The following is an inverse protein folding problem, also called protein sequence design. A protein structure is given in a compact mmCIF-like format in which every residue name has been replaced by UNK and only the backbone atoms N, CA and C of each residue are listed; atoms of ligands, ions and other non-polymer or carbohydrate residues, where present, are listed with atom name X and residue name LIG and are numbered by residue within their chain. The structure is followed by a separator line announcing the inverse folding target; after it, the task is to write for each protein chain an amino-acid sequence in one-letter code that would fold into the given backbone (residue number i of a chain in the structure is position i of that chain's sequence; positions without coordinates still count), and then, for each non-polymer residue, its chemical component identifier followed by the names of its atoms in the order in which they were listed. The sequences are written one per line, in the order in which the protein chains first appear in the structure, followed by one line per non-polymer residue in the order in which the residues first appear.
data_IF_259192448978
#
_entry.id   IF_259192448978
#
_cell.length_a   1.000
_cell.length_b   1.000
_cell.length_c   1.000
_cell.angle_alpha   90.00
_cell.angle_beta   90.00
_cell.angle_gamma   90.00
#
_symmetry.space_group_name_H-M   'P 1'
#
loop_
_entity.id
_entity.type
_entity.pdbx_description
1 polymer ?
#
# COMPACT_ATOMS: atom_id res chain seq x y z
N UNK A 1 21.62 4.25 10.39
CA UNK A 1 20.33 4.09 11.52
C UNK A 1 19.96 2.61 10.83
N UNK A 2 19.18 1.89 11.89
CA UNK A 2 18.76 0.70 10.96
C UNK A 2 17.18 0.59 10.64
N UNK A 3 16.68 0.51 9.32
CA UNK A 3 15.36 0.10 8.73
C UNK A 3 14.97 -1.36 9.09
N UNK A 4 13.51 -1.07 9.13
CA UNK A 4 13.47 -2.96 9.05
C UNK A 4 11.86 -2.84 8.31
N UNK A 5 11.34 -3.47 7.49
CA UNK A 5 10.25 -2.99 6.31
C UNK A 5 9.59 -4.84 6.03
N UNK A 6 8.77 -4.80 6.89
CA UNK A 6 7.78 -6.05 6.66
C UNK A 6 7.07 -6.11 5.49
N UNK A 7 7.06 -6.98 5.23
CA UNK A 7 6.60 -7.74 3.45
C UNK A 7 5.63 -8.83 3.53
N UNK A 8 4.76 -8.80 2.41
CA UNK A 8 4.13 -9.74 2.07
C UNK A 8 4.78 -10.53 0.58
N UNK A 9 4.61 -11.04 -0.53
CA UNK A 9 5.08 -11.32 -1.75
C UNK A 9 4.38 -12.89 -2.38
N UNK A 10 3.89 -12.80 -3.51
CA UNK A 10 3.33 -13.78 -4.26
C UNK A 10 4.81 -13.97 -5.62
N UNK A 11 5.80 -13.55 -5.45
CA UNK A 11 6.89 -13.20 -6.03
C UNK A 11 7.80 -14.79 -5.92
N UNK A 12 8.50 -15.66 -6.92
CA UNK A 12 9.28 -16.32 -6.80
C UNK A 12 10.75 -16.29 -5.65
N UNK A 13 11.23 -17.35 -4.99
CA UNK A 13 12.35 -16.38 -4.12
C UNK A 13 13.27 -16.96 -4.78
N UNK A 14 14.29 -15.99 -5.02
CA UNK A 14 15.81 -16.31 -5.38
C UNK A 14 16.78 -16.85 -4.23
N UNK A 15 17.97 -17.87 -4.80
CA UNK A 15 18.76 -18.21 -3.95
C UNK A 15 18.14 -19.68 -3.74
N UNK A 16 19.22 -20.46 -2.87
CA UNK A 16 19.22 -21.83 -2.86
C UNK A 16 17.83 -22.28 -1.24
N UNK A 17 17.70 -20.98 -0.50
CA UNK A 17 16.84 -21.23 0.74
C UNK A 17 15.77 -20.39 0.51
N UNK A 18 14.59 -21.07 0.69
CA UNK A 18 13.06 -20.11 -0.04
C UNK A 18 13.03 -19.33 1.53
N UNK A 19 13.74 -19.79 2.66
CA UNK A 19 13.40 -19.07 4.02
C UNK A 19 14.37 -17.88 4.43
N UNK A 20 15.61 -18.14 3.29
CA UNK A 20 16.33 -17.00 3.41
C UNK A 20 17.32 -16.83 2.08
N UNK A 21 15.89 -15.99 1.25
CA UNK A 21 15.93 -15.93 -0.04
C UNK A 21 17.34 -14.64 -0.03
N UNK A 22 17.55 -14.42 -1.27
CA UNK A 22 18.83 -13.58 -1.62
C UNK A 22 18.19 -12.51 -2.67
N UNK A 23 16.85 -12.16 -2.64
CA UNK A 23 16.00 -11.61 -3.01
C UNK A 23 14.96 -12.02 -4.01
N UNK A 24 14.11 -11.28 -4.64
CA UNK A 24 12.63 -12.16 -5.24
C UNK A 24 12.38 -11.69 -6.40
N UNK A 25 11.90 -12.98 -7.43
CA UNK A 25 12.31 -12.72 -8.93
C UNK A 25 11.09 -11.78 -9.71
N UNK A 26 10.96 -11.94 -10.77
CA UNK A 26 9.65 -11.37 -11.81
C UNK A 26 8.71 -12.24 -12.02
N UNK A 27 9.21 -13.51 -11.69
CA UNK A 27 7.79 -14.42 -11.73
C UNK A 27 7.42 -15.10 -10.66
N UNK A 28 6.13 -15.57 -10.49
CA UNK A 28 5.08 -16.24 -9.60
C UNK A 28 5.73 -17.08 -8.95
N UNK A 29 5.50 -17.32 -7.12
CA UNK A 29 5.48 -18.51 -6.58
C UNK A 29 5.78 -19.76 -7.25
N UNK A 30 6.50 -20.90 -7.42
CA UNK A 30 6.25 -22.24 -7.88
C UNK A 30 5.22 -22.99 -7.29
N UNK A 31 5.29 -22.40 -6.20
CA UNK A 31 4.06 -22.80 -5.29
C UNK A 31 2.20 -23.09 -5.75
N UNK A 32 2.14 -21.54 -5.98
CA UNK A 32 1.07 -21.27 -6.58
C UNK A 32 0.96 -19.72 -6.87
N UNK A 33 0.48 -19.25 -7.82
CA UNK A 33 0.06 -17.27 -8.02
C UNK A 33 -0.12 -16.76 -6.77
N UNK A 34 -0.92 -17.30 -6.40
CA UNK A 34 -1.56 -17.00 -4.97
C UNK A 34 -1.17 -17.07 -3.90
N UNK A 35 -0.11 -17.47 -3.84
CA UNK A 35 1.08 -18.59 -2.66
C UNK A 35 1.41 -16.91 -2.09
N UNK A 36 1.08 -16.89 -1.10
CA UNK A 36 1.48 -15.18 0.40
C UNK A 36 2.94 -15.72 0.84
N UNK A 37 4.11 -15.30 0.63
CA UNK A 37 5.30 -15.55 1.49
C UNK A 37 5.43 -14.22 2.38
N UNK A 38 5.80 -14.28 3.71
CA UNK A 38 5.58 -13.07 4.75
C UNK A 38 7.09 -13.40 4.94
N UNK A 39 7.80 -11.64 5.19
CA UNK A 39 9.29 -11.36 5.83
C UNK A 39 9.39 -10.43 6.27
N UNK A 40 10.64 -9.97 6.66
CA UNK A 40 11.01 -8.68 6.77
C UNK A 40 12.18 -8.20 6.17
N UNK A 41 12.60 -7.32 5.78
CA UNK A 41 14.10 -6.76 5.09
C UNK A 41 14.58 -5.40 5.94
N UNK A 42 15.74 -6.05 6.41
CA UNK A 42 16.68 -5.29 7.18
C UNK A 42 17.69 -4.67 6.72
N UNK A 43 17.65 -3.60 6.51
CA UNK A 43 18.64 -2.51 6.09
C UNK A 43 19.65 -1.52 6.64
N UNK A 44 20.85 -1.13 6.80
CA UNK A 44 21.35 0.20 7.57
C UNK A 44 21.59 0.92 6.65
N UNK A 45 21.60 2.17 7.04
CA UNK A 45 22.21 3.09 6.03
C UNK A 45 22.55 4.25 6.73
N UNK A 46 23.09 5.76 6.61
CA UNK A 46 23.63 6.67 7.13
C UNK A 46 22.64 7.49 7.35
N UNK A 47 22.79 7.99 8.26
CA UNK A 47 21.22 8.73 9.65
C UNK A 47 21.45 10.13 8.66
N UNK A 48 22.45 10.56 8.38
CA UNK A 48 22.56 11.99 8.46
C UNK A 48 22.34 12.35 6.69
N UNK A 49 23.06 11.25 5.71
CA UNK A 49 22.73 11.40 4.62
C UNK A 49 21.02 11.31 3.98
N UNK A 50 20.51 10.19 4.76
CA UNK A 50 18.84 10.24 4.94
C UNK A 50 18.08 11.57 5.14
N UNK A 51 17.98 12.50 6.33
CA UNK A 51 17.84 13.42 6.93
C UNK A 51 18.16 14.42 6.30
N UNK A 52 19.81 14.78 5.68
CA UNK A 52 20.06 16.28 5.14
C UNK A 52 19.77 16.13 3.63
N UNK A 53 20.24 15.07 2.92
CA UNK A 53 20.14 14.98 0.96
C UNK A 53 18.60 14.68 0.86
N UNK A 54 17.78 13.77 1.65
CA UNK A 54 16.37 13.93 1.49
C UNK A 54 15.35 14.18 2.09
N UNK A 55 15.26 14.31 3.46
CA UNK A 55 14.37 14.41 4.10
C UNK A 55 14.32 16.00 4.58
N UNK A 56 15.01 16.64 4.73
CA UNK A 56 14.99 18.42 4.94
C UNK A 56 15.21 18.88 4.42
N UNK A 57 15.34 18.47 2.93
CA UNK A 57 15.68 18.83 1.42
C UNK A 57 14.76 19.85 1.02
N UNK A 58 14.81 20.96 0.89
CA UNK A 58 13.88 21.80 0.33
C UNK A 58 13.64 22.64 -0.60
N UNK A 59 12.77 22.68 -1.66
CA UNK A 59 12.83 22.97 -3.01
C UNK A 59 11.22 23.75 -3.21
N UNK A 60 10.98 24.73 -3.76
CA UNK A 60 9.99 25.27 -3.69
C UNK A 60 8.52 25.17 -2.90
N UNK A 61 9.34 25.54 -1.66
CA UNK A 61 8.47 25.78 -0.80
C UNK A 61 8.10 24.29 0.30
N UNK A 62 8.46 23.29 -0.52
CA UNK A 62 8.40 21.94 0.05
C UNK A 62 9.35 20.63 0.46
N UNK A 63 9.20 20.33 1.44
CA UNK A 63 10.22 19.82 2.33
C UNK A 63 9.99 17.67 2.25
N UNK A 64 11.15 17.61 1.89
CA UNK A 64 11.16 16.57 1.27
C UNK A 64 11.52 15.56 -0.04
N UNK A 65 12.60 14.76 -0.16
CA UNK A 65 12.94 14.79 -1.71
C UNK A 65 12.52 13.04 -1.77
N UNK A 66 11.16 12.10 -1.46
CA UNK A 66 10.94 10.81 -1.31
C UNK A 66 11.26 10.05 -3.01
N UNK A 67 11.52 10.46 -4.04
CA UNK A 67 11.64 9.78 -5.17
C UNK A 67 13.38 9.73 -4.98
N UNK A 68 13.91 11.25 -5.05
CA UNK A 68 15.54 10.84 -4.86
C UNK A 68 15.78 9.33 -3.27
N UNK A 69 15.18 10.02 -2.32
CA UNK A 69 15.15 9.15 -1.35
C UNK A 69 14.90 7.37 -1.69
N UNK A 70 13.79 6.86 -2.18
CA UNK A 70 13.67 5.81 -2.97
C UNK A 70 14.93 5.30 -3.73
N UNK A 71 15.50 6.00 -4.70
CA UNK A 71 16.26 5.48 -5.75
C UNK A 71 17.87 5.54 -4.77
N UNK A 72 18.14 6.25 -3.33
CA UNK A 72 18.94 5.95 -2.83
C UNK A 72 18.82 4.67 -2.14
N UNK A 73 17.42 4.38 -1.42
CA UNK A 73 17.25 2.98 -0.32
C UNK A 73 17.14 1.78 -1.29
N UNK A 74 16.95 1.52 -2.71
CA UNK A 74 16.97 1.05 -3.44
C UNK A 74 18.42 0.24 -4.00
N UNK A 75 18.95 1.36 -3.90
CA UNK A 75 20.43 1.14 -4.18
C UNK A 75 21.28 0.42 -3.13
N UNK A 76 21.27 1.18 -1.77
CA UNK A 76 21.50 0.60 -0.48
C UNK A 76 20.96 -0.97 -0.59
N UNK A 77 19.68 -1.39 -0.43
CA UNK A 77 19.06 -2.69 -0.27
C UNK A 77 19.54 -3.40 -0.93
N UNK A 78 19.62 -3.10 -2.37
CA UNK A 78 20.51 -4.05 -3.30
C UNK A 78 22.07 -5.01 -3.30
N UNK A 79 22.48 -3.84 -2.50
CA UNK A 79 23.90 -4.07 -1.51
C UNK A 79 23.51 -4.86 -0.41
N UNK A 80 23.20 -4.43 0.20
CA UNK A 80 23.74 -4.39 1.93
C UNK A 80 22.30 -5.27 2.31
N UNK A 81 20.92 -5.17 2.04
CA UNK A 81 19.65 -5.83 2.46
C UNK A 81 19.79 -7.20 3.36
N UNK A 82 19.51 -7.45 4.51
CA UNK A 82 18.83 -9.15 4.52
C UNK A 82 17.93 -9.30 4.75
N UNK A 83 17.55 -10.10 4.05
CA UNK A 83 15.85 -10.94 3.93
C UNK A 83 15.71 -12.09 5.08
N UNK A 84 14.33 -12.00 5.99
CA UNK A 84 14.19 -12.79 6.60
C UNK A 84 12.96 -13.35 6.39
N UNK A 85 12.57 -14.44 5.63
CA UNK A 85 11.47 -15.13 5.67
C UNK A 85 10.59 -16.01 6.41
N UNK A 86 9.18 -15.51 7.38
CA UNK A 86 8.51 -16.30 8.38
C UNK A 86 8.55 -17.76 7.20
N UNK A 87 8.96 -18.55 7.77
CA UNK A 87 8.78 -20.09 7.52
C UNK A 87 7.30 -20.56 7.32
N UNK A 88 6.86 -21.22 6.75
CA UNK A 88 5.55 -21.93 6.40
C UNK A 88 5.69 -22.94 6.47
N UNK A 89 5.12 -23.81 7.71
CA UNK A 89 5.58 -25.06 8.02
C UNK A 89 3.89 -26.30 7.00
N UNK A 90 3.14 -25.72 6.76
CA UNK A 90 2.05 -25.76 6.55
C UNK A 90 2.69 -26.67 4.77
N UNK A 91 3.93 -26.35 4.36
CA UNK A 91 4.35 -26.75 3.11
C UNK A 91 4.98 -28.32 3.24
N UNK A 92 5.16 -29.27 4.05
CA UNK A 92 5.42 -30.50 4.43
C UNK A 92 5.21 -31.69 5.11
N UNK A 93 4.13 -31.48 5.90
CA UNK A 93 3.33 -32.57 6.70
C UNK A 93 1.87 -32.88 6.94
N UNK A 94 1.54 -34.48 6.59
CA UNK A 94 0.58 -34.97 7.63
C UNK A 94 0.12 -34.29 8.79
N UNK A 95 -0.02 -33.74 9.18
CA UNK A 95 -0.04 -33.23 10.83
C UNK A 95 -0.81 -32.33 10.92
N UNK A 96 -1.41 -31.81 11.92
CA UNK A 96 -2.78 -30.75 12.10
C UNK A 96 -1.41 -29.71 12.93
N UNK A 97 -1.44 -28.57 12.00
CA UNK A 97 -0.43 -27.41 11.86
C UNK A 97 -1.24 -26.77 13.10
N UNK A 98 -0.73 -26.13 14.16
CA UNK A 98 -1.30 -25.16 14.83
C UNK A 98 -1.12 -23.83 14.24
N UNK A 99 -2.32 -23.13 14.19
CA UNK A 99 -2.52 -21.89 13.78
C UNK A 99 -1.78 -20.65 14.22
N UNK A 100 -1.04 -20.95 15.44
CA UNK A 100 -0.29 -19.91 15.92
C UNK A 100 1.01 -20.19 15.34
N UNK A 101 1.11 -21.03 14.46
CA UNK A 101 2.69 -21.31 14.08
C UNK A 101 2.27 -21.26 12.36
N UNK A 102 1.50 -20.71 12.16
CA UNK A 102 1.35 -20.00 10.61
C UNK A 102 2.57 -18.98 10.42
N UNK A 103 3.13 -18.72 8.90
CA UNK A 103 3.89 -17.72 9.03
C UNK A 103 3.14 -16.58 9.11
N UNK A 104 1.92 -16.60 8.41
CA UNK A 104 0.80 -15.10 8.63
C UNK A 104 0.75 -14.65 10.39
N UNK A 105 0.54 -15.46 11.43
CA UNK A 105 0.04 -14.94 12.11
C UNK A 105 1.43 -14.55 13.40
N UNK A 106 2.42 -15.20 12.76
CA UNK A 106 3.94 -15.05 13.82
C UNK A 106 3.91 -13.64 13.21
N UNK A 107 3.89 -13.19 11.97
CA UNK A 107 3.95 -11.90 11.01
C UNK A 107 2.82 -11.08 11.94
N UNK A 108 1.65 -11.19 11.85
CA UNK A 108 0.91 -10.47 12.65
C UNK A 108 1.05 -10.37 14.48
N UNK A 109 1.58 -10.80 14.83
CA UNK A 109 2.01 -10.67 16.23
C UNK A 109 3.22 -9.69 15.99
N UNK A 110 4.05 -9.78 15.19
CA UNK A 110 5.09 -8.84 14.85
C UNK A 110 4.67 -7.36 14.62
N UNK A 111 3.64 -7.72 13.76
CA UNK A 111 2.81 -6.27 13.65
C UNK A 111 2.21 -5.79 14.81
N UNK A 112 1.68 -6.33 15.71
CA UNK A 112 0.94 -6.26 16.48
C UNK A 112 1.65 -5.42 17.54
N UNK A 113 2.94 -6.05 18.00
CA UNK A 113 3.84 -5.33 18.88
C UNK A 113 4.22 -3.83 18.43
N UNK A 114 4.39 -3.82 16.97
CA UNK A 114 4.93 -2.46 16.82
C UNK A 114 3.47 -1.31 17.04
N UNK A 115 1.93 -2.01 16.53
CA UNK A 115 1.09 -1.13 16.87
C UNK A 115 0.88 -1.00 18.09
N UNK A 116 1.33 -1.87 19.21
CA UNK A 116 1.26 -1.66 20.58
C UNK A 116 2.05 -0.36 21.06
N UNK A 117 3.61 0.00 20.41
CA UNK A 117 4.55 0.50 20.33
C UNK A 117 3.79 2.33 20.13
N UNK A 118 2.28 2.42 19.81
CA UNK A 118 1.50 3.42 19.05
C UNK A 118 2.17 4.28 17.95
N UNK A 119 1.98 2.51 16.87
CA UNK A 119 2.16 2.93 15.65
C UNK A 119 0.72 2.04 14.73
N UNK A 120 0.35 3.15 13.74
CA UNK A 120 -0.44 2.91 12.61
C UNK A 120 0.38 2.23 11.70
N UNK A 121 -0.57 0.99 10.58
CA UNK A 121 0.61 0.23 9.74
C UNK A 121 -0.08 0.81 8.73
N UNK A 122 0.49 1.38 7.53
CA UNK A 122 -0.11 1.48 6.15
C UNK A 122 0.90 0.50 5.31
N UNK A 123 -0.52 -0.12 4.61
CA UNK A 123 -0.23 -1.41 3.99
C UNK A 123 0.29 -0.54 2.41
N UNK A 124 1.16 -1.10 1.77
CA UNK A 124 1.72 -0.79 0.21
C UNK A 124 1.50 -1.36 -0.63
N UNK A 125 1.11 -1.22 -1.87
CA UNK A 125 1.06 -1.74 -3.25
C UNK A 125 1.71 -1.01 -3.92
N UNK A 126 2.29 -1.68 -4.97
CA UNK A 126 3.64 -0.78 -5.75
C UNK A 126 3.02 -1.08 -7.21
N UNK A 127 2.63 -0.45 -8.18
CA UNK A 127 2.49 0.07 -9.68
C UNK A 127 3.38 -1.04 -10.18
N UNK A 128 3.33 -0.77 -11.14
CA UNK A 128 3.96 -1.46 -12.82
C UNK A 128 5.26 -1.41 -13.19
N UNK A 129 6.32 -2.31 -13.72
CA UNK A 129 7.42 -2.64 -14.16
C UNK A 129 8.63 -1.83 -12.79
N UNK A 130 8.43 -2.25 -11.70
CA UNK A 130 9.32 -2.53 -10.57
C UNK A 130 9.70 -3.43 -10.06
N UNK A 131 10.78 -3.56 -9.62
CA UNK A 131 11.56 -4.80 -9.41
C UNK A 131 11.26 -4.99 -7.64
N UNK A 132 11.68 -6.21 -7.23
CA UNK A 132 11.71 -6.50 -5.80
C UNK A 132 12.71 -5.33 -4.86
N UNK A 133 13.67 -5.09 -5.28
CA UNK A 133 14.26 -4.09 -4.86
C UNK A 133 13.72 -2.37 -4.80
N UNK A 134 13.47 -2.22 -5.97
CA UNK A 134 12.60 -0.94 -6.20
C UNK A 134 11.11 -0.57 -5.33
N UNK A 135 10.50 -1.95 -5.10
CA UNK A 135 9.86 -2.44 -4.26
C UNK A 135 10.11 -1.80 -2.71
N UNK A 136 11.19 -2.43 -2.41
CA UNK A 136 11.81 -2.45 -0.83
C UNK A 136 12.05 -0.66 -0.76
N UNK A 137 12.85 -0.24 -1.93
CA UNK A 137 13.09 0.96 -1.26
C UNK A 137 12.43 2.11 -1.45
N UNK A 138 11.10 1.72 -2.44
CA UNK A 138 10.01 2.44 -2.64
C UNK A 138 9.58 2.87 -1.28
N UNK A 139 9.39 1.54 -0.78
CA UNK A 139 8.35 1.50 0.69
C UNK A 139 9.03 1.89 1.77
N UNK A 140 10.13 1.74 1.92
CA UNK A 140 10.44 2.60 3.08
C UNK A 140 10.84 4.07 2.63
N UNK A 141 11.20 4.40 1.55
CA UNK A 141 11.15 5.54 1.37
C UNK A 141 10.13 6.09 2.07
N UNK A 142 8.43 5.85 1.48
CA UNK A 142 7.52 6.12 2.13
C UNK A 142 7.47 5.97 3.62
N UNK A 143 7.78 5.24 4.05
CA UNK A 143 7.73 4.59 5.33
C UNK A 143 8.87 6.40 6.31
N UNK A 144 9.40 6.52 5.80
CA UNK A 144 10.44 8.04 6.09
C UNK A 144 10.44 8.90 6.22
N UNK A 145 9.79 9.38 4.74
CA UNK A 145 8.64 10.53 4.34
C UNK A 145 7.67 10.72 4.94
N UNK A 146 6.54 9.37 5.53
CA UNK A 146 5.24 9.78 5.95
C UNK A 146 5.90 9.95 7.86
N UNK A 147 7.04 9.71 8.26
CA UNK A 147 7.52 9.74 9.43
C UNK A 147 8.34 11.20 9.78
N UNK A 148 8.34 11.94 8.81
CA UNK A 148 9.79 13.15 8.67
C UNK A 148 9.14 14.12 9.77
N UNK A 149 9.99 15.10 10.48
CA UNK A 149 9.43 16.03 10.88
C UNK A 149 9.09 17.41 10.14
N UNK A 150 7.72 17.99 10.11
CA UNK A 150 7.23 19.13 9.16
C UNK A 150 7.51 20.27 10.40
N UNK A 151 7.80 21.57 9.91
CA UNK A 151 7.25 22.69 10.31
C UNK A 151 5.86 22.91 10.66
N UNK A 152 5.13 22.03 9.68
CA UNK A 152 3.42 22.29 10.46
C UNK A 152 3.07 21.14 11.64
N UNK A 153 3.95 20.69 11.99
CA UNK A 153 3.50 19.50 12.85
C UNK A 153 3.93 19.04 13.95
N UNK A 154 4.53 19.43 15.12
CA UNK A 154 5.74 19.33 15.99
C UNK A 154 4.91 18.54 17.17
N UNK A 155 3.81 17.80 17.29
CA UNK A 155 3.49 17.43 18.12
C UNK A 155 2.63 16.17 17.61
N UNK A 156 3.67 15.02 16.69
CA UNK A 156 3.20 13.80 16.47
C UNK A 156 2.75 12.74 17.65
N UNK A 157 1.84 11.99 17.88
CA UNK A 157 1.94 11.04 19.34
C UNK A 157 1.83 9.91 18.53
N UNK A 158 1.39 9.56 17.06
CA UNK A 158 1.57 8.05 16.10
C UNK A 158 2.50 8.38 14.91
N UNK A 159 3.73 7.71 14.98
CA UNK A 159 4.37 6.76 13.30
C UNK A 159 3.79 5.72 13.25
N UNK A 160 3.96 5.97 11.59
CA UNK A 160 3.35 5.49 10.76
C UNK A 160 4.49 3.93 10.27
N UNK A 161 4.16 2.63 10.58
CA UNK A 161 4.84 1.88 9.79
C UNK A 161 4.50 1.16 8.27
N UNK A 162 5.31 1.02 7.22
CA UNK A 162 5.19 0.48 6.52
C UNK A 162 5.46 -0.93 6.17
N UNK A 163 4.20 -1.71 5.35
CA UNK A 163 4.12 -3.32 5.01
C UNK A 163 4.17 -2.93 3.19
N UNK A 164 5.21 -3.42 3.05
CA UNK A 164 5.26 -3.61 1.76
C UNK A 164 4.27 -5.43 1.40
N UNK A 165 3.44 -4.96 0.43
CA UNK A 165 3.08 -5.90 -0.69
C UNK A 165 3.51 -5.75 -2.05
N UNK A 166 4.47 -6.90 -2.20
CA UNK A 166 5.09 -7.03 -3.62
C UNK A 166 4.50 -7.83 -4.59
N UNK A 167 3.94 -7.55 -5.85
CA UNK A 167 3.90 -8.34 -6.94
C UNK A 167 4.61 -8.52 -7.97
N UNK A 168 4.19 -9.65 -8.90
CA UNK A 168 5.62 -9.65 -9.48
C UNK A 168 5.31 -8.60 -11.45
N UNK A 169 5.57 -7.47 -11.44
CA UNK A 169 5.42 -6.10 -12.06
C UNK A 169 6.25 -6.41 -12.86
N UNK A 170 6.09 -7.10 -13.99
CA UNK A 170 7.99 -7.41 -14.77
C UNK A 170 8.51 -6.13 -15.25
N UNK A 171 9.66 -5.81 -14.77
CA UNK A 171 10.78 -4.97 -15.42
C UNK A 171 11.24 -4.82 -16.76
N UNK A 172 10.74 -5.69 -17.60
CA UNK A 172 11.16 -5.51 -19.00
C UNK A 172 10.75 -4.61 -20.05
N UNK A 173 11.69 -4.19 -20.93
CA UNK A 173 11.04 -2.94 -21.57
C UNK A 173 10.37 -3.91 -22.95
N UNK A 174 9.62 -4.17 -23.18
CA UNK A 174 8.50 -4.84 -24.20
C UNK A 174 7.36 -4.02 -24.04
N UNK A 175 7.10 -2.70 -24.31
CA UNK A 175 5.69 -2.09 -23.55
C UNK A 175 4.35 -2.44 -23.59
N UNK A 176 3.96 -2.97 -25.14
CA UNK A 176 2.93 -3.82 -25.27
C UNK A 176 2.12 -4.91 -24.69
N UNK A 177 3.52 -5.97 -24.93
CA UNK A 177 3.36 -7.06 -24.23
C UNK A 177 3.59 -7.26 -23.08
N UNK A 178 4.58 -6.75 -22.25
CA UNK A 178 4.69 -6.61 -21.25
C UNK A 178 3.46 -6.47 -20.07
N UNK A 179 2.82 -4.89 -20.96
CA UNK A 179 1.78 -4.49 -19.75
C UNK A 179 0.56 -5.43 -19.80
N UNK A 180 0.17 -6.27 -21.02
CA UNK A 180 -0.59 -7.37 -20.97
C UNK A 180 -0.49 -8.57 -19.98
N UNK A 181 1.09 -9.05 -20.11
CA UNK A 181 1.15 -9.99 -19.03
C UNK A 181 1.01 -9.34 -17.82
N UNK A 182 1.65 -8.04 -17.35
CA UNK A 182 1.32 -7.51 -15.69
C UNK A 182 -0.01 -7.54 -15.38
N UNK A 183 -0.91 -7.21 -16.96
CA UNK A 183 -2.60 -7.37 -16.12
C UNK A 183 -2.88 -8.64 -15.69
N UNK A 184 -2.68 -9.47 -16.67
CA UNK A 184 -2.63 -11.07 -15.92
C UNK A 184 -1.54 -11.69 -14.73
N UNK A 185 -1.18 -10.91 -14.50
CA UNK A 185 -0.29 -10.89 -13.08
C UNK A 185 -0.55 -10.24 -11.88
N UNK A 186 -1.25 -9.07 -11.99
CA UNK A 186 -2.00 -8.00 -11.60
C UNK A 186 -3.52 -8.89 -10.59
N UNK A 187 -4.31 -9.25 -12.03
CA UNK A 187 -5.25 -10.46 -11.40
C UNK A 187 -4.90 -11.49 -11.02
N UNK A 188 -4.05 -11.98 -10.98
CA UNK A 188 -3.54 -13.50 -10.25
C UNK A 188 -2.79 -12.49 -8.72
N UNK A 189 -2.28 -11.55 -8.71
CA UNK A 189 -2.00 -11.04 -7.26
C UNK A 189 -3.10 -10.42 -6.47
N UNK A 190 -3.97 -10.11 -7.04
CA UNK A 190 -5.26 -9.44 -6.59
C UNK A 190 -5.73 -10.88 -5.60
N UNK A 191 -6.05 -11.96 -6.08
CA UNK A 191 -6.36 -13.57 -5.69
C UNK A 191 -5.37 -13.27 -4.40
N UNK A 192 -3.86 -13.18 -4.27
CA UNK A 192 -3.17 -13.44 -3.10
C UNK A 192 -3.27 -12.15 -2.12
N UNK A 193 -3.93 -10.68 -2.42
CA UNK A 193 -3.76 -10.17 -2.01
C UNK A 193 -5.54 -10.08 -0.74
N UNK A 194 -6.41 -10.61 -1.86
CA UNK A 194 -7.55 -10.97 -1.14
C UNK A 194 -7.63 -12.18 -0.01
N UNK A 195 -6.35 -13.11 -0.14
CA UNK A 195 -6.29 -14.32 0.76
C UNK A 195 -5.49 -13.31 1.91
N UNK A 196 -4.87 -12.20 1.88
CA UNK A 196 -4.11 -11.83 3.21
C UNK A 196 -5.10 -10.97 3.69
N UNK A 197 -5.46 -10.25 3.09
CA UNK A 197 -7.25 -9.82 3.55
C UNK A 197 -7.94 -10.44 4.33
N UNK A 198 -8.16 -11.54 4.21
CA UNK A 198 -8.82 -12.42 4.93
C UNK A 198 -8.32 -13.12 6.34
N UNK A 199 -6.69 -13.46 5.83
CA UNK A 199 -6.18 -13.35 7.05
C UNK A 199 -6.02 -12.61 8.07
N UNK A 200 -5.81 -11.40 7.44
CA UNK A 200 -5.75 -10.31 8.86
C UNK A 200 -7.23 -10.10 9.34
N UNK A 201 -8.10 -10.15 8.64
CA UNK A 201 -9.31 -10.05 9.34
C UNK A 201 -9.58 -11.41 10.18
N UNK A 202 -9.33 -12.51 10.10
CA UNK A 202 -9.51 -13.77 10.79
C UNK A 202 -8.64 -13.48 11.93
N UNK A 203 -7.21 -12.73 12.25
CA UNK A 203 -6.64 -12.50 13.32
C UNK A 203 -6.97 -11.34 13.90
N UNK A 204 -7.81 -10.37 13.36
CA UNK A 204 -8.25 -9.11 14.20
C UNK A 204 -9.31 -9.56 14.85
N UNK A 205 -10.05 -10.58 14.05
CA UNK A 205 -11.18 -11.25 15.50
C UNK A 205 -10.93 -11.33 16.10
N UNK A 206 -9.89 -12.23 16.45
CA UNK A 206 -9.22 -12.53 17.91
C UNK A 206 -8.59 -12.02 18.48
N UNK A 207 -8.20 -10.61 18.18
CA UNK A 207 -8.12 -9.71 19.26
C UNK A 207 -9.24 -8.66 20.34
N UNK A 208 -10.70 -9.57 19.62
CA UNK A 208 -12.09 -8.72 20.43
C UNK A 208 -12.31 -9.80 21.70
N UNK A 209 -12.62 -8.78 22.23
CA UNK A 209 -13.26 -9.55 24.22
C UNK A 209 -14.06 -10.25 23.93
N UNK A 210 -13.42 -11.31 24.78
CA UNK A 210 -13.92 -12.88 24.87
C UNK A 210 -15.47 -12.95 25.23
N UNK A 211 -16.13 -12.86 24.20
CA UNK A 211 -17.64 -13.12 23.95
C UNK A 211 -17.64 -14.07 23.08
N UNK A 212 -16.64 -14.32 22.06
CA UNK A 212 -17.09 -15.08 20.59
C UNK A 212 -16.03 -16.03 20.91
N UNK A 213 -14.61 -15.71 21.18
CA UNK A 213 -13.09 -16.66 21.29
C UNK A 213 -12.85 -17.90 22.04
N UNK A 214 -14.19 -18.91 22.29
CA UNK A 214 -13.67 -20.07 23.39
C UNK A 214 -12.61 -20.90 22.64
N UNK A 215 -12.39 -20.61 21.43
CA UNK A 215 -12.02 -22.03 20.26
C UNK A 215 -9.78 -21.72 19.86
N UNK A 216 -9.61 -20.65 19.97
CA UNK A 216 -8.18 -20.82 19.54
C UNK A 216 -7.07 -20.60 20.83
N UNK A 217 -7.06 -20.67 21.89
CA UNK A 217 -5.81 -21.51 22.86
C UNK A 217 -4.70 -19.75 22.15
N UNK A 218 -5.51 -18.60 21.68
CA UNK A 218 -4.49 -17.35 21.89
C UNK A 218 -4.11 -16.60 23.38
N UNK A 219 -2.88 -15.68 23.30
CA UNK A 219 -2.60 -15.40 25.02
C UNK A 219 -3.83 -14.48 25.04
N UNK A 220 -3.97 -14.35 26.42
CA UNK A 220 -5.31 -13.69 26.82
C UNK A 220 -4.91 -12.23 27.35
N UNK A 221 -3.18 -12.04 27.01
CA UNK A 221 -3.18 -10.44 26.49
C UNK A 221 -2.92 -10.03 25.23
N UNK A 222 -3.81 -10.60 24.59
CA UNK A 222 -3.49 -10.05 22.81
C UNK A 222 -5.13 -9.26 22.82
N UNK A 223 -4.70 -7.96 22.93
CA UNK A 223 -6.16 -6.98 22.86
C UNK A 223 -6.14 -5.89 21.83
N UNK A 224 -7.22 -5.14 21.55
CA UNK A 224 -7.05 -4.21 20.52
C UNK A 224 -6.02 -3.31 21.05
N UNK A 225 -5.57 -2.57 20.14
CA UNK A 225 -4.61 -1.33 20.67
C UNK A 225 -5.44 -0.07 20.06
N UNK A 226 -5.97 0.06 19.49
CA UNK A 226 -6.28 1.46 18.86
C UNK A 226 -6.08 2.24 17.90
N UNK A 227 -4.98 1.46 17.14
CA UNK A 227 -4.04 1.91 16.11
C UNK A 227 -4.91 1.32 15.14
N UNK A 228 -4.52 2.52 13.93
CA UNK A 228 -5.59 1.75 12.36
C UNK A 228 -5.00 1.61 11.30
N UNK A 229 -5.22 0.56 11.00
CA UNK A 229 -4.76 -0.09 9.67
C UNK A 229 -5.16 0.79 8.01
N UNK A 230 -3.93 1.17 7.14
CA UNK A 230 -4.28 1.88 5.89
C UNK A 230 -4.14 0.99 5.02
N UNK A 231 -4.51 1.20 3.96
CA UNK A 231 -3.46 1.18 2.24
C UNK A 231 -3.33 1.92 1.36
N UNK A 232 -2.58 1.84 1.13
CA UNK A 232 -2.15 3.12 -0.53
C UNK A 232 -1.83 2.01 -1.83
N UNK A 233 -2.07 1.94 -3.05
CA UNK A 233 -2.46 1.54 -3.89
C UNK A 233 -1.75 2.63 -5.00
N UNK A 234 -0.91 2.17 -5.50
CA UNK A 234 0.01 3.50 -6.66
C UNK A 234 -0.35 2.94 -7.83
N UNK A 235 -0.67 3.22 -8.98
CA UNK A 235 -0.74 3.21 -10.28
C UNK A 235 -1.74 2.00 -10.79
N UNK A 236 -0.79 0.64 -11.19
CA UNK A 236 -1.29 -0.52 -11.38
C UNK A 236 -1.52 -1.19 -10.01
N UNK A 237 -1.48 -0.96 -9.35
CA UNK A 237 -1.37 -1.64 -7.69
C UNK A 237 -3.08 -1.55 -7.47
N UNK A 238 -3.61 -0.47 -8.13
CA UNK A 238 -5.04 0.15 -7.51
C UNK A 238 -6.02 -1.21 -8.72
N UNK A 239 -4.83 -1.44 -9.95
CA UNK A 239 -5.84 -2.73 -10.32
C UNK A 239 -5.30 -4.42 -9.76
N UNK A 240 -4.51 -4.04 -9.05
CA UNK A 240 -4.24 -5.39 -8.05
C UNK A 240 -5.56 -5.58 -7.18
N UNK A 241 -5.74 -3.96 -6.43
CA UNK A 241 -6.74 -3.95 -5.56
C UNK A 241 -8.15 -4.10 -5.24
N UNK A 242 -8.16 -3.75 -7.29
CA UNK A 242 -9.67 -4.32 -7.67
C UNK A 242 -9.75 -5.69 -8.00
N UNK A 243 -9.25 -6.29 -8.51
CA UNK A 243 -8.81 -7.67 -8.64
C UNK A 243 -9.35 -8.32 -7.08
N UNK A 244 -8.26 -7.58 -6.12
CA UNK A 244 -8.58 -7.77 -4.78
C UNK A 244 -9.94 -7.86 -4.18
N UNK A 245 -10.75 -7.05 -4.42
CA UNK A 245 -12.35 -6.89 -4.29
C UNK A 245 -13.29 -7.54 -4.77
N UNK A 246 -12.84 -7.88 -6.28
CA UNK A 246 -13.56 -8.90 -6.98
C UNK A 246 -13.57 -10.44 -6.24
N UNK A 247 -12.08 -10.95 -6.07
CA UNK A 247 -11.81 -12.42 -5.61
C UNK A 247 -12.29 -12.12 -3.81
N UNK A 248 -11.97 -11.22 -2.93
CA UNK A 248 -12.84 -11.16 -1.80
C UNK A 248 -14.07 -11.17 -1.83
N UNK A 249 -14.96 -10.75 -2.90
CA UNK A 249 -16.39 -10.71 -2.77
C UNK A 249 -16.61 -12.48 -3.25
N UNK A 250 -16.35 -12.66 -3.94
CA UNK A 250 -16.70 -14.62 -4.68
C UNK A 250 -16.04 -15.28 -3.12
N UNK A 251 -15.01 -15.10 -2.02
CA UNK A 251 -14.73 -15.93 -1.22
C UNK A 251 -15.47 -15.12 0.68
N UNK A 252 -16.15 -14.28 -0.07
CA UNK A 252 -16.46 -14.27 1.25
C UNK A 252 -18.43 -14.64 1.30
N UNK A 253 -18.88 -15.20 2.22
CA UNK A 253 -20.39 -16.13 2.82
C UNK A 253 -21.43 -14.39 3.39
N UNK A 254 -20.76 -13.48 3.52
CA UNK A 254 -20.87 -11.51 4.16
C UNK A 254 -21.56 -11.12 3.18
N UNK A 255 -22.60 -10.61 3.50
CA UNK A 255 -23.03 -9.82 2.52
C UNK A 255 -22.70 -8.32 2.41
N UNK A 256 -21.53 -8.04 3.33
CA UNK A 256 -20.45 -7.18 3.22
C UNK A 256 -18.94 -7.21 3.07
N UNK A 257 -18.57 -6.67 2.50
CA UNK A 257 -16.99 -6.46 3.07
C UNK A 257 -16.26 -6.04 4.32
N UNK A 258 -15.73 -7.06 4.81
CA UNK A 258 -14.82 -6.32 6.71
C UNK A 258 -14.71 -5.24 6.46
N UNK A 259 -14.65 -4.54 7.10
CA UNK A 259 -14.22 -3.23 7.13
C UNK A 259 -12.76 -2.90 8.01
N UNK A 260 -11.37 -2.90 7.14
CA UNK A 260 -10.13 -3.25 7.76
C UNK A 260 -9.72 -2.08 7.76
N UNK A 261 -9.63 -1.53 7.22
CA UNK A 261 -8.89 0.31 7.28
C UNK A 261 -9.59 1.37 7.50
N UNK A 262 -9.28 2.53 8.10
CA UNK A 262 -9.13 3.40 8.00
C UNK A 262 -9.41 4.35 7.10
N UNK A 263 -7.93 4.45 6.15
CA UNK A 263 -7.93 4.85 5.12
C UNK A 263 -7.63 4.33 4.05
N UNK A 264 -8.34 4.31 2.79
CA UNK A 264 -7.39 3.86 1.23
C UNK A 264 -7.02 4.64 0.72
N UNK A 265 -5.71 4.75 0.60
CA UNK A 265 -4.99 6.09 -0.77
C UNK A 265 -4.76 5.18 -1.79
N UNK A 266 -5.64 5.98 -3.26
CA UNK A 266 -5.88 5.42 -4.24
C UNK A 266 -4.72 6.40 -4.83
N UNK A 267 -3.40 6.57 -5.26
CA UNK A 267 -2.36 7.60 -5.95
C UNK A 267 -2.16 7.06 -7.30
N UNK A 268 -1.85 7.72 -8.51
CA UNK A 268 -2.15 8.13 -9.57
C UNK A 268 -2.57 6.78 -10.03
N UNK A 269 -4.21 6.04 -9.65
CA UNK A 269 -5.16 4.90 -10.09
C UNK A 269 -4.73 4.50 -11.91
N UNK A 270 -4.43 3.51 -12.12
CA UNK A 270 -4.22 2.95 -13.03
C UNK A 270 -5.27 1.69 -13.15
N UNK A 271 -6.52 2.77 -13.23
CA UNK A 271 -8.36 1.76 -13.52
C UNK A 271 -8.95 2.69 -14.03
N UNK A 272 -9.78 2.35 -14.28
CA UNK A 272 -11.27 3.04 -15.34
C UNK A 272 -11.78 4.27 -14.54
N UNK A 273 -11.58 5.54 -14.94
CA UNK A 273 -12.42 6.28 -13.99
C UNK A 273 -13.86 6.50 -13.57
N UNK A 274 -14.22 5.93 -14.15
CA UNK A 274 -16.04 5.15 -13.21
C UNK A 274 -15.68 4.02 -12.37
N UNK A 275 -14.71 3.32 -11.96
CA UNK A 275 -14.49 2.03 -11.80
C UNK A 275 -14.93 1.65 -10.02
N UNK A 276 -15.32 2.72 -9.61
CA UNK A 276 -16.14 3.07 -8.06
C UNK A 276 -17.71 3.69 -8.19
N UNK A 277 -18.25 3.57 -9.21
CA UNK A 277 -19.32 3.90 -9.66
C UNK A 277 -20.59 2.41 -9.32
N UNK A 278 -21.60 2.73 -9.50
CA UNK A 278 -22.77 1.95 -9.43
C UNK A 278 -22.45 0.47 -10.40
N UNK A 279 -22.42 -0.69 -9.40
CA UNK A 279 -22.51 -2.36 -10.76
C UNK A 279 -20.60 -1.91 -11.52
N UNK A 280 -19.84 -1.02 -10.86
CA UNK A 280 -18.57 -1.26 -11.45
C UNK A 280 -17.68 -2.20 -10.72
N UNK A 281 -16.50 -2.38 -11.01
CA UNK A 281 -15.50 -3.63 -10.54
C UNK A 281 -15.40 -3.13 -8.65
N UNK A 282 -14.93 -2.14 -8.90
CA UNK A 282 -14.99 -0.89 -7.17
C UNK A 282 -15.78 -0.25 -6.62
N UNK A 283 -16.92 -0.98 -6.82
CA UNK A 283 -18.26 -0.25 -6.23
C UNK A 283 -18.07 0.03 -4.50
N UNK A 284 -17.74 -1.52 -4.00
CA UNK A 284 -17.97 -1.82 -2.42
C UNK A 284 -16.70 -1.49 -2.07
N UNK A 285 -15.62 -0.70 -2.45
CA UNK A 285 -14.08 -0.42 -2.17
C UNK A 285 -14.42 0.51 -0.48
N UNK A 286 -15.65 1.42 -0.60
CA UNK A 286 -15.88 1.90 0.36
C UNK A 286 -16.37 0.96 1.68
N UNK A 287 -16.68 0.17 1.71
CA UNK A 287 -17.12 -1.11 2.68
C UNK A 287 -15.74 -1.28 3.65
N UNK A 288 -14.68 -1.65 2.56
CA UNK A 288 -13.08 -1.80 3.55
C UNK A 288 -12.87 -0.96 4.28
N UNK A 289 -13.23 0.51 4.17
CA UNK A 289 -12.76 1.93 4.81
C UNK A 289 -13.66 2.31 5.56
N UNK A 290 -13.08 3.76 6.31
CA UNK A 290 -13.82 4.92 7.13
C UNK A 290 -13.52 5.80 5.47
N UNK A 291 -12.40 6.15 5.15
CA UNK A 291 -12.21 6.86 4.09
C UNK A 291 -11.81 6.24 2.68
N UNK A 292 -11.79 6.86 1.68
CA UNK A 292 -11.00 6.44 0.32
C UNK A 292 -10.82 7.50 -0.60
N UNK A 293 -9.32 8.20 -0.63
CA UNK A 293 -9.08 9.18 -1.04
C UNK A 293 -8.15 8.75 -2.41
N UNK A 294 -8.43 9.64 -3.37
CA UNK A 294 -7.94 9.37 -4.78
C UNK A 294 -7.46 10.41 -5.20
N UNK A 295 -5.95 10.38 -5.31
CA UNK A 295 -5.46 11.24 -5.93
C UNK A 295 -4.73 10.90 -7.22
N UNK A 296 -5.12 12.26 -7.95
CA UNK A 296 -4.77 12.10 -9.52
C UNK A 296 -4.22 13.44 -9.99
N UNK A 297 -3.59 13.18 -10.86
CA UNK A 297 -3.02 14.16 -11.84
C UNK A 297 -2.87 14.49 -13.59
N UNK A 298 -3.44 15.51 -13.94
CA UNK A 298 -3.81 16.08 -15.43
C UNK A 298 -2.40 15.85 -16.18
N UNK A 299 -1.12 16.23 -15.56
CA UNK A 299 -0.01 16.25 -16.10
C UNK A 299 0.40 14.88 -16.00
N UNK A 300 0.19 14.24 -15.88
CA UNK A 300 0.75 12.57 -15.44
C UNK A 300 0.51 11.98 -16.94
N UNK A 301 1.53 12.32 -17.51
CA UNK A 301 1.82 11.59 -19.17
C UNK A 301 2.09 10.45 -19.34
N UNK A 302 2.41 9.15 -18.37
CA UNK A 302 2.49 8.27 -18.39
C UNK A 302 1.26 7.57 -18.38
N UNK A 303 0.18 7.88 -17.66
CA UNK A 303 -1.23 8.01 -17.69
C UNK A 303 -1.97 7.95 -19.43
N UNK A 304 -1.53 9.13 -20.10
CA UNK A 304 -2.19 9.64 -20.93
C UNK A 304 -1.55 9.11 -22.57
N UNK A 305 -0.53 8.01 -22.28
CA UNK A 305 0.41 7.46 -23.39
C UNK A 305 -0.72 5.77 -23.53
N UNK A 306 -1.23 5.40 -22.09
CA UNK A 306 -2.01 4.29 -22.03
C UNK A 306 -3.45 4.50 -22.46
N UNK A 307 -3.93 5.32 -22.77
CA UNK A 307 -5.47 5.91 -22.98
C UNK A 307 -5.70 6.47 -24.62
N UNK A 308 -4.39 7.54 -24.82
CA UNK A 308 -4.62 7.21 -26.47
C UNK A 308 -4.12 6.69 -27.68
N UNK A 309 -3.24 4.99 -27.16
CA UNK A 309 -2.91 4.29 -27.94
C UNK A 309 -3.79 2.92 -28.35
N UNK A 310 -4.78 3.05 -27.11
CA UNK A 310 -5.85 1.70 -27.06
C UNK A 310 -7.57 1.65 -26.76
N UNK A 311 -8.03 2.86 -26.76
CA UNK A 311 -9.03 3.17 -26.90
C UNK A 311 -9.95 2.83 -25.40
N UNK A 312 -9.09 3.25 -24.61
CA UNK A 312 -9.61 2.76 -23.17
C UNK A 312 -10.05 4.13 -22.79
N UNK A 313 -11.62 3.69 -21.93
CA UNK A 313 -11.94 4.89 -20.77
C UNK A 313 -10.54 5.92 -20.08
N UNK A 314 -10.79 7.17 -20.01
CA UNK A 314 -10.16 7.97 -19.28
C UNK A 314 -10.11 7.72 -18.20
N UNK A 315 -8.30 7.32 -17.41
CA UNK A 315 -7.96 6.91 -16.52
C UNK A 315 -8.63 7.59 -15.17
N UNK A 316 -8.89 7.14 -13.83
CA UNK A 316 -8.80 7.31 -12.83
C UNK A 316 -7.71 8.83 -12.15
N UNK A 317 -6.73 8.11 -12.45
CA UNK A 317 -5.45 9.07 -12.22
C UNK A 317 -5.07 9.81 -12.77
N UNK A 318 -5.75 10.16 -14.15
CA UNK A 318 -5.29 11.29 -15.07
C UNK A 318 -6.40 12.66 -14.64
N UNK A 319 -7.75 12.41 -14.68
CA UNK A 319 -8.37 13.27 -14.27
C UNK A 319 -9.39 13.14 -13.12
N UNK A 320 -8.99 11.98 -12.60
CA UNK A 320 -10.17 11.77 -11.57
C UNK A 320 -11.34 11.59 -12.04
N UNK A 321 -12.43 11.38 -11.14
CA UNK A 321 -13.59 10.61 -11.39
C UNK A 321 -14.64 10.85 -12.47
N UNK A 322 -15.30 9.95 -13.42
CA UNK A 322 -16.03 10.76 -14.21
C UNK A 322 -17.20 11.08 -13.73
N UNK A 323 -17.75 10.68 -12.76
CA UNK A 323 -19.14 11.27 -11.87
C UNK A 323 -18.70 11.14 -10.76
N UNK A 324 -17.91 12.18 -10.28
CA UNK A 324 -17.71 12.83 -8.70
C UNK A 324 -19.47 12.76 -7.75
N UNK A 325 -19.98 13.34 -8.26
CA UNK A 325 -21.57 12.89 -7.69
C UNK A 325 -22.17 12.13 -7.16
N UNK A 326 -22.14 10.85 -8.34
CA UNK A 326 -22.52 9.21 -7.98
C UNK A 326 -22.04 8.67 -6.62
N UNK A 327 -20.40 9.08 -6.57
CA UNK A 327 -19.62 8.51 -5.51
C UNK A 327 -19.68 8.41 -4.57
N UNK A 328 -20.15 7.31 -3.99
CA UNK A 328 -20.59 6.93 -2.06
C UNK A 328 -19.62 8.49 -1.40
N UNK A 329 -20.38 8.93 -0.59
CA UNK A 329 -19.93 10.09 0.58
C UNK A 329 -17.96 9.52 1.79
N UNK A 330 -17.80 8.68 1.31
CA UNK A 330 -16.78 8.24 1.83
C UNK A 330 -15.43 8.28 0.80
N UNK A 331 -15.73 8.77 -0.55
CA UNK A 331 -14.70 8.84 -1.77
C UNK A 331 -14.22 10.13 -1.78
N UNK A 332 -13.27 10.31 -1.19
CA UNK A 332 -12.68 12.22 -1.58
C UNK A 332 -11.82 11.67 -3.07
N UNK A 333 -11.53 13.33 -3.72
CA UNK A 333 -10.69 13.22 -4.86
C UNK A 333 -10.22 14.68 -4.39
N UNK A 334 -8.74 14.36 -4.65
CA UNK A 334 -7.50 15.12 -4.13
C UNK A 334 -6.90 15.52 -5.96
N UNK A 335 -7.03 16.98 -6.47
CA UNK A 335 -6.62 17.00 -7.82
C UNK A 335 -4.66 17.78 -7.48
N UNK A 336 -3.60 16.93 -7.87
CA UNK A 336 -2.72 17.25 -7.49
C UNK A 336 -1.88 17.82 -8.31
N UNK A 337 -2.81 18.15 -9.56
CA UNK A 337 -2.31 18.99 -11.15
C UNK A 337 -1.57 20.09 -10.66
N UNK A 338 -1.51 20.88 -9.75
CA UNK A 338 -0.77 22.27 -9.58
C UNK A 338 0.33 22.53 -8.93
N UNK A 339 0.28 21.08 -8.04
CA UNK A 339 1.76 20.77 -7.23
C UNK A 339 2.39 19.61 -8.19
N UNK A 340 2.15 18.60 -8.71
CA UNK A 340 3.13 17.94 -9.58
C UNK A 340 3.27 18.23 -11.09
N UNK A 341 4.83 18.94 -11.03
CA UNK A 341 5.16 19.07 -12.35
C UNK A 341 6.88 18.86 -12.59
N UNK A 342 7.26 18.19 -13.98
CA UNK A 342 8.05 17.96 -14.42
C UNK A 342 8.19 16.29 -14.05
N UNK A 343 9.72 15.81 -14.07
CA UNK A 343 9.84 14.55 -14.05
C UNK A 343 9.45 13.87 -13.04
N UNK A 344 8.35 14.54 -11.80
CA UNK A 344 7.65 13.23 -10.91
C UNK A 344 6.08 13.35 -10.85
N UNK A 345 5.70 13.25 -12.19
CA UNK A 345 4.39 12.78 -12.57
C UNK A 345 3.91 11.98 -11.94
N UNK A 346 4.55 10.95 -11.77
CA UNK A 346 4.28 9.49 -11.59
C UNK A 346 3.95 8.84 -10.29
N UNK A 347 5.03 9.31 -9.39
CA UNK A 347 5.17 8.84 -8.00
C UNK A 347 5.41 10.09 -7.27
N UNK A 348 4.62 10.85 -7.64
CA UNK A 348 4.10 11.82 -6.37
C UNK A 348 3.72 12.05 -5.06
N UNK A 349 2.98 10.33 -4.96
CA UNK A 349 2.72 10.45 -3.47
C UNK A 349 4.04 10.18 -2.80
N UNK A 350 5.33 10.24 -2.72
CA UNK A 350 6.43 10.13 -2.34
C UNK A 350 7.08 11.60 -2.59
N UNK A 351 6.33 12.55 -2.79
CA UNK A 351 6.87 14.12 -2.83
C UNK A 351 6.61 14.54 -1.91
N UNK A 352 7.17 15.84 -1.15
CA UNK A 352 6.68 16.34 0.31
C UNK A 352 5.07 17.06 0.49
N UNK A 353 4.77 17.40 -0.84
CA UNK A 353 3.30 18.07 -0.69
C UNK A 353 1.88 17.20 -0.37
N UNK A 354 2.22 16.10 -1.32
CA UNK A 354 0.89 14.93 -1.77
C UNK A 354 1.57 13.81 -0.37
N UNK A 355 2.68 13.73 0.13
CA UNK A 355 2.69 12.85 1.11
C UNK A 355 1.95 13.62 2.31
N UNK A 356 2.45 15.32 2.48
CA UNK A 356 1.86 15.60 3.53
C UNK A 356 0.40 15.80 3.78
N UNK A 357 -0.30 16.09 2.69
CA UNK A 357 -1.90 15.45 2.56
C UNK A 357 -1.99 13.73 3.27
N UNK A 358 -1.44 13.01 2.76
CA UNK A 358 -1.71 11.45 3.03
C UNK A 358 -1.48 11.83 4.91
N UNK A 359 -0.45 11.87 5.02
CA UNK A 359 -0.25 12.27 6.97
C UNK A 359 -1.52 12.67 7.30
N UNK A 360 -2.13 13.71 6.97
CA UNK A 360 -2.76 14.84 7.56
C UNK A 360 -4.32 14.11 7.39
N UNK A 361 -4.09 12.85 6.65
CA UNK A 361 -5.71 11.98 6.22
C UNK A 361 -5.36 11.10 7.42
N UNK A 362 -3.98 10.50 7.81
CA UNK A 362 -3.87 9.72 8.92
C UNK A 362 -4.10 10.01 9.79
N UNK A 363 -3.84 11.27 10.26
CA UNK A 363 -4.53 11.97 11.99
C UNK A 363 -5.37 12.37 11.99
N UNK A 364 -6.22 12.23 10.61
CA UNK A 364 -7.63 12.37 10.64
C UNK A 364 -8.02 13.99 10.55
N UNK A 365 -7.34 14.77 10.19
CA UNK A 365 -7.59 16.05 9.63
C UNK A 365 -8.69 16.17 8.41
N UNK A 366 -9.65 16.64 8.61
CA UNK A 366 -10.65 17.42 7.53
C UNK A 366 -10.66 17.65 6.17
N UNK A 367 -11.52 17.58 5.50
CA UNK A 367 -10.90 18.31 3.92
C UNK A 367 -11.27 19.85 4.13
N UNK A 368 -12.42 20.16 4.90
CA UNK A 368 -12.81 21.43 4.74
C UNK A 368 -11.97 21.48 6.30
N UNK A 369 -10.61 21.38 6.82
CA UNK A 369 -9.81 21.79 8.14
C UNK A 369 -9.77 23.47 7.41
N UNK A 370 -9.66 24.70 7.91
CA UNK A 370 -8.91 26.12 7.02
C UNK A 370 -7.69 25.84 7.41
N UNK A 371 -6.79 24.26 8.21
CA UNK A 371 -5.46 24.81 8.26
C UNK A 371 -4.61 23.85 7.35
N UNK A 372 -5.42 22.94 6.57
CA UNK A 372 -5.21 21.92 5.95
C UNK A 372 -4.42 22.80 4.51
N UNK A 373 -3.49 22.09 3.98
CA UNK A 373 -2.68 22.80 2.95
C UNK A 373 -3.48 23.01 1.77
N UNK A 374 -3.69 24.40 1.54
CA UNK A 374 -4.86 25.33 0.41
C UNK A 374 -4.48 24.84 -0.92
N UNK A 375 -3.12 24.51 -1.15
CA UNK A 375 -3.15 23.84 -2.43
C UNK A 375 -4.02 22.83 -3.25
N UNK A 376 -4.14 22.12 -2.45
CA UNK A 376 -5.27 21.01 -2.42
C UNK A 376 -6.56 20.76 -2.05
N UNK A 377 -6.77 21.73 -2.52
CA UNK A 377 -8.57 22.08 -2.16
C UNK A 377 -9.09 21.09 -2.93
N UNK A 378 -9.90 19.70 -2.50
CA UNK A 378 -10.61 18.59 -2.78
C UNK A 378 -12.12 19.38 -3.82
N UNK A 379 -12.06 18.28 -4.76
CA UNK A 379 -13.40 19.05 -5.64
C UNK A 379 -14.87 18.51 -4.60
N UNK A 380 -14.78 17.84 -3.77
CA UNK A 380 -15.91 17.33 -3.63
C UNK A 380 -16.29 17.58 -1.77
N UNK A 381 -15.96 18.76 -0.93
CA UNK A 381 -16.50 18.88 0.12
C UNK A 381 -17.80 19.68 0.03
N UNK A 382 -19.24 19.40 -0.32
CA UNK A 382 -20.31 19.74 -0.15
C UNK A 382 -20.53 20.21 1.16
N UNK A 383 -20.24 21.91 0.90
CA UNK A 383 -21.01 23.29 1.85
C UNK A 383 -22.42 23.04 2.13
N UNK A 384 -23.26 22.15 2.63
CA UNK A 384 -24.61 22.16 3.23
C UNK A 384 -24.75 23.67 3.78
N UNK A 385 -25.19 25.02 2.63
CA UNK A 385 -25.48 26.55 3.60
C UNK A 385 -26.22 26.25 4.41
#
# INVERSE_FOLDING_TARGET
MKITLYYATNRNHLGKNRWKPEGYGQNFSSDRNSNLRFGKVELNVDNNTIENDFLKKAKHKRIGDGIGLSAYLTKQAKQNAKIKAYKDITSGGKGDVSVDKLASTELFQDLKKIMDEKQDIMINIHGFNVDWWEAVGSAMALELMLNRENIHQTNRNKSVTVFLFSWPSNGEMMKDRAYSSDRQDATDSGIAVARGFLKLRDFLMTLRPKQIVSKLNLDPALKECGQELHLLCHSMGNFVFENALASLKENTNQKSLPRLFKNIFMCAPDVADNVLEKEEPMQSAHELCRNLNIYYNRGDVAMYISDYTKGNSERLGHAGAARPEHLHNKIYQVDCSNIVGGMTEHSYYLWGSVNEDIVERIHGVCFEDENRMGELKSRNVFELS
#
